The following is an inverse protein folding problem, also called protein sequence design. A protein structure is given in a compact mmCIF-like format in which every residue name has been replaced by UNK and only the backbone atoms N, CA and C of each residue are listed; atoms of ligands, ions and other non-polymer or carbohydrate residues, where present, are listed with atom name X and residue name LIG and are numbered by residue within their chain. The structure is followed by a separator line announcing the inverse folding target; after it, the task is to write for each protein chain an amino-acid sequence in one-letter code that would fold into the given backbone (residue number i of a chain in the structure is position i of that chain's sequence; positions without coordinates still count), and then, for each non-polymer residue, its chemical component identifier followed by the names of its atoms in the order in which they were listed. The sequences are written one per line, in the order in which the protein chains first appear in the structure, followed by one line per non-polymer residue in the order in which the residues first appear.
data_IF_946597922548
#
_entry.id   IF_946597922548
#
_cell.length_a   1.000
_cell.length_b   1.000
_cell.length_c   1.000
_cell.angle_alpha   90.00
_cell.angle_beta   90.00
_cell.angle_gamma   90.00
#
_symmetry.space_group_name_H-M   'P 1'
#
loop_
_entity.id
_entity.type
_entity.pdbx_description
1 polymer ?
#
# COMPACT_ATOMS: atom_id res chain seq x y z
N UNK A 1 22.54 -2.23 0.29
CA UNK A 1 21.50 -3.50 0.44
C UNK A 1 20.65 -3.33 -0.59
N UNK A 2 20.18 -4.49 -1.57
CA UNK A 2 19.05 -3.99 -2.68
C UNK A 2 17.74 -4.72 -1.99
N UNK A 3 17.72 -4.62 -0.61
CA UNK A 3 16.39 -4.64 0.06
C UNK A 3 14.86 -4.37 -0.64
N UNK A 4 13.95 -5.41 -0.72
CA UNK A 4 12.36 -4.60 -1.13
C UNK A 4 12.30 -3.89 -0.02
N UNK A 5 11.52 -2.87 -0.05
CA UNK A 5 10.35 -2.18 0.49
C UNK A 5 9.02 -2.54 -0.01
N UNK A 6 7.98 -2.72 1.21
CA UNK A 6 7.07 -2.46 0.83
C UNK A 6 5.90 -1.84 1.51
N UNK A 7 5.08 -0.51 0.91
CA UNK A 7 4.48 0.38 1.64
C UNK A 7 2.98 -0.61 2.30
N UNK A 8 2.47 -0.47 2.81
CA UNK A 8 1.04 -0.84 3.31
C UNK A 8 0.67 0.11 3.96
N UNK A 9 -1.01 0.33 3.91
CA UNK A 9 -1.84 0.84 4.46
C UNK A 9 -2.95 1.15 3.78
N UNK A 10 -3.69 1.62 4.54
CA UNK A 10 -5.22 2.32 3.38
C UNK A 10 -5.33 3.25 2.61
N UNK A 11 -6.72 2.42 1.39
CA UNK A 11 -6.55 3.62 0.50
C UNK A 11 -6.32 5.37 1.13
N UNK A 12 -5.69 6.59 0.04
CA UNK A 12 -5.39 7.11 0.50
C UNK A 12 -4.21 8.02 1.78
N UNK A 13 -3.76 7.20 1.89
CA UNK A 13 -2.63 7.28 2.93
C UNK A 13 -0.90 7.56 2.25
N UNK A 14 -0.99 7.63 0.85
CA UNK A 14 -0.07 8.26 -0.28
C UNK A 14 0.92 7.18 -0.80
N UNK A 15 0.40 5.81 -0.75
CA UNK A 15 1.70 4.93 -0.85
C UNK A 15 2.28 5.11 -2.10
N UNK A 16 1.96 5.37 -3.46
CA UNK A 16 2.29 5.66 -4.46
C UNK A 16 3.34 6.94 -4.76
N UNK A 17 2.75 8.04 -3.72
CA UNK A 17 3.27 9.40 -3.92
C UNK A 17 4.72 9.42 -3.01
N UNK A 18 4.52 8.33 -1.94
CA UNK A 18 5.74 8.20 -1.40
C UNK A 18 7.01 7.08 -1.71
N UNK A 19 6.08 6.10 -2.43
CA UNK A 19 6.63 5.10 -2.90
C UNK A 19 7.38 5.47 -4.45
N UNK A 20 7.13 6.64 -5.23
CA UNK A 20 7.90 7.19 -6.33
C UNK A 20 9.30 8.01 -5.95
N UNK A 21 8.68 8.83 -4.44
CA UNK A 21 9.62 9.64 -3.97
C UNK A 21 11.16 8.52 -3.37
N UNK A 22 10.55 7.45 -2.87
CA UNK A 22 11.75 6.77 -2.10
C UNK A 22 12.35 5.99 -3.32
N UNK A 23 11.71 5.76 -4.48
CA UNK A 23 12.66 4.93 -5.30
C UNK A 23 13.84 5.79 -6.05
N UNK A 24 13.01 7.23 -6.55
CA UNK A 24 13.74 8.33 -6.58
C UNK A 24 15.16 8.47 -5.98
N UNK A 25 15.00 8.79 -4.48
CA UNK A 25 16.17 8.80 -3.40
C UNK A 25 17.03 7.81 -3.17
N UNK A 26 16.54 6.61 -3.43
CA UNK A 26 17.17 5.20 -3.00
C UNK A 26 17.92 4.76 -4.97
N UNK A 27 17.37 5.44 -5.65
CA UNK A 27 18.17 4.82 -7.49
C UNK A 27 17.39 3.48 -7.26
N UNK A 28 15.80 2.91 -7.04
CA UNK A 28 15.55 1.95 -6.82
C UNK A 28 14.12 1.86 -7.86
N UNK A 29 13.82 0.84 -8.58
CA UNK A 29 12.10 0.76 -9.06
C UNK A 29 11.43 0.95 -8.67
N UNK A 30 10.46 1.34 -8.59
CA UNK A 30 8.91 1.59 -8.15
C UNK A 30 7.50 0.62 -8.86
N UNK A 31 7.55 -0.13 -8.39
CA UNK A 31 6.18 -0.82 -8.54
C UNK A 31 4.85 -0.47 -7.41
N UNK A 32 3.88 -1.18 -8.57
CA UNK A 32 2.44 -1.05 -7.56
C UNK A 32 1.13 -1.78 -8.02
N UNK A 33 1.41 -2.77 -6.70
CA UNK A 33 0.69 -3.97 -7.44
C UNK A 33 -0.91 -3.57 -7.76
N UNK A 34 -1.88 -3.07 -7.53
CA UNK A 34 -2.92 -2.49 -8.26
C UNK A 34 -2.81 -2.32 -9.79
N UNK A 35 -1.47 -1.51 -10.10
CA UNK A 35 -1.16 -1.63 -11.35
C UNK A 35 -0.47 -2.26 -11.86
N UNK A 36 0.10 -3.39 -11.28
CA UNK A 36 0.76 -4.65 -12.02
C UNK A 36 -0.29 -5.59 -12.16
N UNK A 37 -1.66 -5.51 -11.31
CA UNK A 37 -2.77 -6.61 -11.65
C UNK A 37 -3.58 -6.11 -12.42
N UNK A 38 -4.48 -4.61 -12.75
CA UNK A 38 -4.69 -4.51 -13.52
C UNK A 38 -4.31 -4.29 -15.15
N UNK A 39 -3.17 -4.21 -15.65
CA UNK A 39 -1.88 -4.57 -16.61
C UNK A 39 -2.13 -5.85 -17.02
N UNK A 40 -1.83 -6.88 -15.93
CA UNK A 40 -1.96 -8.27 -16.25
C UNK A 40 -3.43 -8.90 -17.04
N UNK A 41 -4.13 -8.29 -16.31
CA UNK A 41 -5.03 -9.27 -16.13
C UNK A 41 -6.42 -8.54 -16.84
N UNK A 42 -6.21 -7.21 -17.82
CA UNK A 42 -6.91 -6.30 -18.44
C UNK A 42 -7.98 -6.25 -18.24
N UNK A 43 -8.60 -6.35 -16.92
CA UNK A 43 -10.00 -6.25 -16.39
C UNK A 43 -9.93 -5.04 -15.04
N UNK A 44 -10.99 -4.66 -14.96
CA UNK A 44 -11.07 -4.03 -13.63
C UNK A 44 -11.20 -4.91 -12.35
N UNK A 45 -10.94 -4.46 -11.14
CA UNK A 45 -11.76 -5.34 -9.93
C UNK A 45 -13.10 -5.49 -9.83
N UNK A 46 -14.18 -4.92 -10.24
CA UNK A 46 -15.56 -4.66 -10.30
C UNK A 46 -15.42 -6.07 -11.08
N UNK A 47 -15.02 -5.92 -12.44
CA UNK A 47 -14.97 -7.26 -13.82
C UNK A 47 -15.24 -8.37 -13.07
N UNK A 48 -13.43 -8.39 -12.58
CA UNK A 48 -12.90 -9.53 -11.92
C UNK A 48 -14.20 -10.44 -10.97
N UNK A 49 -14.65 -9.39 -9.65
CA UNK A 49 -15.20 -9.74 -8.59
C UNK A 49 -16.70 -10.01 -9.03
N UNK A 50 -16.68 -9.42 -9.75
CA UNK A 50 -18.56 -10.03 -10.63
C UNK A 50 -18.77 -11.16 -11.53
N UNK A 51 -17.22 -11.33 -12.11
CA UNK A 51 -17.48 -12.79 -12.35
C UNK A 51 -16.76 -13.80 -11.74
N UNK A 52 -15.93 -13.86 -11.25
CA UNK A 52 -14.97 -14.44 -10.34
C UNK A 52 -15.25 -14.72 -8.86
N UNK A 53 -15.93 -13.61 -8.12
CA UNK A 53 -15.37 -13.74 -6.54
C UNK A 53 -14.39 -12.67 -6.00
N UNK A 54 -14.59 -12.58 -4.95
CA UNK A 54 -13.38 -11.90 -3.96
C UNK A 54 -12.21 -13.31 -3.77
N UNK A 55 -12.41 -14.40 -4.13
CA UNK A 55 -11.32 -15.04 -3.65
C UNK A 55 -10.50 -14.58 -4.72
N UNK A 56 -10.82 -15.04 -6.00
CA UNK A 56 -9.93 -15.11 -7.14
C UNK A 56 -9.20 -13.77 -7.24
N UNK A 57 -9.94 -12.45 -6.95
CA UNK A 57 -9.17 -11.41 -6.87
C UNK A 57 -8.09 -11.29 -5.63
N UNK A 58 -8.44 -12.48 -4.31
CA UNK A 58 -7.31 -11.92 -3.64
C UNK A 58 -6.13 -12.87 -4.25
N UNK A 59 -6.54 -14.32 -4.83
CA UNK A 59 -5.13 -14.74 -5.65
C UNK A 59 -4.60 -14.47 -6.09
N UNK A 60 -5.25 -13.59 -7.57
CA UNK A 60 -4.94 -12.00 -8.64
C UNK A 60 -3.74 -11.14 -7.67
N UNK A 61 -3.99 -10.75 -6.27
CA UNK A 61 -3.74 -10.12 -5.41
C UNK A 61 -2.37 -10.60 -5.29
N UNK A 62 -2.09 -11.61 -4.51
CA UNK A 62 -0.94 -12.79 -4.11
C UNK A 62 0.31 -12.41 -5.18
N UNK A 63 -0.71 -13.21 -6.59
CA UNK A 63 0.63 -13.58 -7.64
C UNK A 63 1.03 -12.33 -8.19
N UNK A 64 0.22 -10.60 -8.08
CA UNK A 64 0.55 -9.72 -8.50
C UNK A 64 1.67 -9.18 -7.26
N UNK A 65 1.63 -9.55 -5.76
CA UNK A 65 2.86 -9.05 -5.06
C UNK A 65 3.65 -9.62 -5.76
N UNK A 66 3.70 -11.31 -5.58
CA UNK A 66 5.08 -11.90 -5.95
C UNK A 66 5.77 -11.32 -7.10
N UNK A 67 5.21 -10.95 -8.64
CA UNK A 67 5.77 -10.71 -9.64
C UNK A 67 6.42 -9.33 -9.36
N UNK A 68 6.29 -8.46 -8.58
CA UNK A 68 7.16 -7.27 -8.75
C UNK A 68 7.98 -7.30 -7.44
N UNK A 69 7.91 -8.83 -6.77
CA UNK A 69 8.77 -8.55 -5.63
C UNK A 69 10.37 -8.35 -6.40
N UNK A 70 11.12 -8.10 -7.06
CA UNK A 70 12.53 -7.58 -7.60
C UNK A 70 13.35 -6.96 -6.77
N UNK A 71 14.43 -7.23 -6.84
CA UNK A 71 15.48 -6.90 -5.75
C UNK A 71 15.99 -5.43 -6.16
N UNK A 72 15.63 -4.41 -5.58
CA UNK A 72 15.95 -3.14 -5.35
C UNK A 72 14.60 -2.33 -5.75
N UNK A 73 13.65 -3.17 -5.29
CA UNK A 73 12.46 -1.91 -5.48
C UNK A 73 11.43 -1.87 -4.58
N UNK A 74 10.65 -0.79 -4.68
CA UNK A 74 9.72 0.10 -3.84
C UNK A 74 8.33 -0.47 -4.51
N UNK A 75 7.32 -1.01 -3.35
CA UNK A 75 6.55 -1.44 -3.77
C UNK A 75 5.33 -1.04 -3.08
N UNK A 76 4.44 -0.63 -3.83
CA UNK A 76 3.32 0.42 -3.31
C UNK A 76 1.58 -1.41 -3.49
N UNK A 77 1.16 -1.62 -2.19
CA UNK A 77 0.83 -2.34 -2.17
C UNK A 77 -0.90 -1.74 -2.01
N UNK A 78 -2.11 -2.68 -2.31
CA UNK A 78 -3.28 -2.83 -3.02
C UNK A 78 -3.49 -2.77 -1.29
N UNK A 79 -4.56 -2.18 -0.88
CA UNK A 79 -5.07 -1.56 0.78
C UNK A 79 -5.94 -2.79 1.12
N UNK A 80 -6.29 -3.76 0.45
CA UNK A 80 -6.56 -5.49 0.77
C UNK A 80 -5.87 -6.54 0.75
N UNK A 81 -4.33 -6.26 0.65
CA UNK A 81 -3.10 -6.91 0.56
C UNK A 81 -2.98 -7.88 1.75
N UNK A 82 -3.36 -6.92 2.79
CA UNK A 82 -3.31 -7.19 4.42
C UNK A 82 -4.44 -8.36 4.77
N UNK A 83 -5.34 -8.53 3.75
CA UNK A 83 -5.91 -9.34 5.04
C UNK A 83 -5.53 -11.01 4.35
N UNK A 84 -4.79 -11.14 3.24
CA UNK A 84 -4.04 -12.93 2.84
C UNK A 84 -2.78 -12.57 4.20
N UNK A 85 -2.52 -13.84 4.77
CA UNK A 85 -2.18 -13.96 6.08
C UNK A 85 -0.45 -14.44 5.18
N UNK A 86 -0.70 -15.33 4.30
CA UNK A 86 0.40 -15.26 3.20
C UNK A 86 1.04 -14.04 2.59
N UNK A 87 0.32 -13.48 2.22
CA UNK A 87 0.88 -12.03 1.56
C UNK A 87 1.71 -11.11 3.35
N UNK A 88 1.12 -11.46 4.05
CA UNK A 88 1.63 -10.63 5.23
C UNK A 88 3.12 -11.44 5.52
N UNK A 89 2.91 -12.51 5.76
CA UNK A 89 4.52 -13.45 5.77
C UNK A 89 5.34 -13.05 4.72
N UNK A 90 4.74 -13.05 3.42
CA UNK A 90 5.53 -13.16 2.32
C UNK A 90 6.31 -11.61 2.41
N UNK A 91 6.12 -10.64 2.23
CA UNK A 91 6.29 -9.24 2.44
C UNK A 91 7.26 -9.06 3.46
N UNK A 92 7.25 -9.98 4.92
CA UNK A 92 7.99 -9.21 6.05
C UNK A 92 9.69 -10.32 5.83
N UNK A 93 9.53 -11.52 4.95
CA UNK A 93 10.03 -12.62 4.83
C UNK A 93 11.08 -12.35 3.92
N UNK A 94 10.90 -11.15 3.02
CA UNK A 94 11.38 -10.81 1.55
C UNK A 94 11.78 -9.72 1.58
N UNK A 95 11.77 -8.53 2.46
CA UNK A 95 11.99 -7.02 2.32
C UNK A 95 11.51 -6.50 3.61
N UNK A 96 11.46 -5.15 3.80
CA UNK A 96 11.14 -4.56 5.04
C UNK A 96 10.02 -3.81 4.73
N UNK A 97 8.96 -4.16 5.76
CA UNK A 97 7.06 -3.54 5.68
C UNK A 97 7.35 -2.22 6.18
N UNK A 98 6.69 -1.31 5.74
CA UNK A 98 6.52 -0.26 6.34
C UNK A 98 4.72 0.19 6.17
N UNK A 99 4.48 0.49 7.27
CA UNK A 99 3.16 1.19 7.64
C UNK A 99 2.92 2.68 7.53
N UNK A 100 1.97 2.62 6.14
CA UNK A 100 2.09 4.66 6.19
C UNK A 100 0.01 4.75 6.92
N UNK A 101 0.41 4.75 7.94
CA UNK A 101 -0.88 4.97 8.93
C UNK A 101 -0.69 6.64 9.29
N UNK A 102 -2.45 6.96 8.83
CA UNK A 102 -3.14 7.92 8.87
C UNK A 102 -4.45 8.01 9.25
N UNK A 103 -4.38 9.29 9.85
CA UNK A 103 -6.09 9.31 10.63
C UNK A 103 -7.27 9.45 9.47
N UNK A 104 -8.47 8.89 9.69
CA UNK A 104 -9.59 8.45 8.88
C UNK A 104 -10.01 10.27 8.92
N UNK A 105 -9.47 10.92 9.52
CA UNK A 105 -9.99 12.46 8.98
C UNK A 105 -8.97 12.94 7.46
N UNK A 106 -7.85 12.46 7.48
CA UNK A 106 -7.10 12.63 6.77
C UNK A 106 -6.99 11.81 5.46
N UNK A 107 -7.53 10.29 5.14
CA UNK A 107 -8.05 9.57 4.24
C UNK A 107 -8.73 10.28 3.85
N UNK A 108 -9.93 10.69 4.88
CA UNK A 108 -11.24 11.32 3.60
C UNK A 108 -10.85 12.61 3.02
N UNK A 109 -10.37 13.61 3.78
CA UNK A 109 -10.03 14.88 3.03
C UNK A 109 -8.91 14.87 1.63
N UNK A 110 -8.58 13.51 1.70
CA UNK A 110 -7.67 13.42 0.41
C UNK A 110 -8.17 12.61 -0.43
N UNK A 111 -9.40 11.25 -0.46
CA UNK A 111 -10.29 10.83 -0.85
C UNK A 111 -11.04 12.02 -1.90
N UNK A 112 -11.86 13.01 -0.94
CA UNK A 112 -12.60 13.81 -1.44
C UNK A 112 -12.11 14.55 -2.49
N UNK A 113 -11.23 15.28 -2.36
CA UNK A 113 -9.99 16.01 -3.05
C UNK A 113 -9.64 15.03 -4.38
N UNK A 114 -9.19 14.22 -3.94
CA UNK A 114 -9.07 13.31 -5.24
C UNK A 114 -9.70 11.88 -5.55
N UNK A 115 -11.07 12.14 -6.39
CA UNK A 115 -12.04 11.13 -6.84
C UNK A 115 -11.22 10.51 -8.01
N UNK A 116 -10.91 9.11 -7.68
CA UNK A 116 -11.12 8.46 -8.78
C UNK A 116 -11.98 7.45 -8.54
N UNK A 117 -13.12 7.98 -9.59
CA UNK A 117 -14.28 7.86 -9.97
C UNK A 117 -14.07 6.06 -10.67
N UNK A 118 -13.50 6.14 -11.28
CA UNK A 118 -13.36 4.58 -12.51
C UNK A 118 -12.52 3.60 -12.06
N UNK A 119 -12.13 3.57 -10.91
CA UNK A 119 -11.21 2.12 -10.40
C UNK A 119 -11.77 1.17 -9.41
N UNK A 120 -12.86 1.84 -8.19
CA UNK A 120 -13.29 1.30 -7.76
C UNK A 120 -14.82 1.23 -6.54
N UNK A 121 -15.55 -0.02 -7.04
CA UNK A 121 -16.64 -0.26 -6.47
C UNK A 121 -16.96 0.24 -4.87
N UNK A 122 -17.25 0.83 -4.34
CA UNK A 122 -17.87 1.08 -3.05
C UNK A 122 -17.71 -0.13 -2.68
N UNK A 123 -17.06 -0.50 -1.28
CA UNK A 123 -17.10 -1.89 -0.84
C UNK A 123 -18.16 -2.16 -0.41
N UNK A 124 -19.12 -1.29 0.17
CA UNK A 124 -20.12 -1.29 1.15
C UNK A 124 -21.31 -0.31 0.74
N UNK A 125 -21.63 0.41 0.17
CA UNK A 125 -22.51 1.57 -0.54
C UNK A 125 -22.48 2.14 0.39
N UNK A 126 -21.86 2.53 1.33
CA UNK A 126 -21.91 3.62 2.17
C UNK A 126 -21.21 4.64 2.08
N UNK A 127 -21.56 5.99 2.44
CA UNK A 127 -21.09 7.26 2.66
C UNK A 127 -19.58 6.87 2.55
N UNK A 128 -18.78 7.65 2.26
CA UNK A 128 -16.94 7.18 2.07
C UNK A 128 -16.72 8.08 3.31
N UNK A 129 -16.94 8.54 4.24
CA UNK A 129 -16.80 8.49 5.54
C UNK A 129 -16.76 7.27 6.67
N UNK A 130 -17.56 6.93 6.30
CA UNK A 130 -18.06 5.90 7.26
C UNK A 130 -17.53 3.90 6.50
N UNK A 131 -17.44 3.97 5.21
CA UNK A 131 -16.89 3.25 5.12
C UNK A 131 -15.28 3.38 5.13
N UNK A 132 -14.74 3.87 4.96
CA UNK A 132 -13.10 4.58 5.72
C UNK A 132 -12.90 3.96 6.97
N UNK A 133 -14.18 4.61 7.48
CA UNK A 133 -13.45 4.18 8.83
C UNK A 133 -13.84 2.94 9.12
N UNK A 134 -14.96 2.35 8.90
CA UNK A 134 -14.94 1.10 8.99
C UNK A 134 -14.19 -0.11 8.65
N UNK A 135 -13.60 -0.06 7.78
CA UNK A 135 -12.70 -0.59 7.02
C UNK A 135 -11.50 -0.55 7.76
N UNK A 136 -10.33 0.74 8.05
CA UNK A 136 -9.43 0.84 8.89
C UNK A 136 -10.05 0.48 9.82
N UNK A 137 -10.69 0.71 10.91
CA UNK A 137 -11.27 0.07 12.23
C UNK A 137 -10.74 -1.82 11.82
N UNK A 138 -11.14 -2.91 10.95
CA UNK A 138 -10.68 -3.96 10.59
C UNK A 138 -9.47 -4.42 10.20
N UNK A 139 -8.98 -3.46 9.58
CA UNK A 139 -7.56 -3.63 9.30
C UNK A 139 -6.24 -3.31 9.42
N UNK A 140 -6.56 -2.32 10.64
CA UNK A 140 -5.37 -1.42 11.29
C UNK A 140 -4.73 -2.50 12.22
N UNK A 141 -5.36 -3.44 12.79
CA UNK A 141 -4.49 -4.54 13.56
C UNK A 141 -3.30 -5.45 13.18
N UNK A 142 -3.59 -5.55 11.32
CA UNK A 142 -2.97 -6.36 10.23
C UNK A 142 -2.16 -5.80 9.71
N UNK A 143 -2.41 -4.40 9.19
CA UNK A 143 -1.28 -3.64 9.13
C UNK A 143 -0.05 -3.63 9.64
N UNK A 144 -0.51 -3.44 11.12
CA UNK A 144 0.41 -2.87 12.65
C UNK A 144 1.06 -4.28 12.70
N UNK A 145 0.48 -5.65 12.42
CA UNK A 145 0.66 -7.03 12.77
C UNK A 145 1.78 -7.43 11.58
N UNK A 146 1.99 -7.03 10.25
CA UNK A 146 2.76 -6.79 9.20
C UNK A 146 3.93 -5.77 9.24
N UNK A 147 3.51 -4.92 9.57
CA UNK A 147 4.56 -3.70 9.55
C UNK A 147 5.95 -4.44 10.86
N UNK A 148 7.10 -4.15 9.73
CA UNK A 148 8.60 -3.78 10.50
C UNK A 148 8.44 -2.17 11.10
N UNK A 149 7.82 -1.03 10.45
CA UNK A 149 8.12 0.29 10.82
C UNK A 149 6.53 0.60 10.42
N UNK A 150 6.29 1.71 11.63
CA UNK A 150 5.21 2.57 11.36
C UNK A 150 5.17 3.77 11.53
N UNK A 151 4.74 4.40 10.46
CA UNK A 151 4.96 6.15 10.42
C UNK A 151 4.08 6.90 9.69
N UNK A 152 3.79 7.99 10.40
CA UNK A 152 3.05 8.49 10.29
C UNK A 152 2.88 9.70 8.96
N UNK A 153 1.86 8.90 7.78
CA UNK A 153 1.58 9.65 6.75
C UNK A 153 0.54 10.80 6.47
N UNK A 154 0.44 11.40 7.86
CA UNK A 154 -0.39 13.08 8.11
C UNK A 154 0.41 14.24 7.71
N UNK A 155 1.79 13.92 8.14
CA UNK A 155 2.84 15.10 7.74
C UNK A 155 2.61 15.29 5.84
N UNK A 156 3.82 15.83 5.57
CA UNK A 156 4.44 16.12 4.71
C UNK A 156 4.70 14.84 3.89
N UNK A 157 4.84 14.65 2.34
CA UNK A 157 5.43 13.30 2.00
C UNK A 157 6.54 13.63 1.92
N UNK A 158 7.53 14.63 2.00
CA UNK A 158 8.92 15.01 1.83
C UNK A 158 9.07 14.23 3.44
N UNK A 159 8.58 15.29 4.48
CA UNK A 159 8.99 14.14 6.27
C UNK A 159 8.55 12.68 6.25
N UNK A 160 7.74 12.28 5.24
CA UNK A 160 7.70 10.52 5.01
C UNK A 160 8.60 10.07 4.46
N UNK A 161 9.05 10.46 3.81
CA UNK A 161 10.52 10.02 3.06
C UNK A 161 11.77 10.14 4.05
N UNK A 162 11.37 11.40 4.93
CA UNK A 162 13.02 11.45 5.43
C UNK A 162 13.08 10.51 6.60
N UNK A 163 12.13 10.29 7.13
CA UNK A 163 11.44 9.27 8.40
C UNK A 163 12.01 7.83 7.88
N UNK A 164 11.54 7.41 6.63
CA UNK A 164 11.69 6.49 6.26
C UNK A 164 13.30 5.77 5.68
N UNK A 165 13.81 7.14 5.40
CA UNK A 165 15.26 6.90 4.96
C UNK A 165 16.05 6.90 6.33
N UNK A 166 15.79 7.29 7.67
CA UNK A 166 16.42 7.65 8.84
C UNK A 166 15.90 5.95 9.74
N UNK A 167 14.61 5.53 9.42
CA UNK A 167 14.47 3.97 9.91
C UNK A 167 15.27 3.10 9.02
N UNK A 168 15.02 2.93 7.78
CA UNK A 168 15.60 2.30 7.06
C UNK A 168 17.67 1.71 6.74
N UNK A 169 17.50 3.21 6.41
CA UNK A 169 19.19 3.07 6.59
C UNK A 169 20.28 3.26 7.91
N UNK A 170 19.65 3.24 8.82
CA UNK A 170 20.31 2.95 10.14
C UNK A 170 21.48 4.26 10.16
N UNK A 171 20.91 5.69 10.77
CA UNK A 171 21.79 6.55 10.82
C UNK A 171 23.18 6.76 10.89
N UNK A 172 23.15 7.18 9.43
CA UNK A 172 24.45 8.28 9.73
C UNK A 172 24.27 9.85 8.91
N UNK A 173 23.49 10.48 9.84
CA UNK A 173 23.57 11.99 9.45
C UNK A 173 24.36 12.45 10.12
N UNK A 174 25.88 12.54 9.78
CA UNK A 174 26.67 13.43 10.70
C UNK A 174 26.88 14.44 9.72
N UNK A 175 26.53 15.65 9.46
CA UNK A 175 27.04 16.75 9.13
C UNK A 175 26.58 18.44 10.32
#
# INVERSE_FOLDING_TARGET
MTQLIFLVGPRGCGKTTIGHALAKVRSFEFADTDHELQEHEQRTVAAIVQQEGWERFRALETQALERVAQPATIIATGGGIILSEYNRQFMRENGVVIYLEASVSALIDRLEAYPKAEQRPTLTGKPIRDEVGEVLAQREALYRAAAHHIINATVSPDEVVEQIMATVCGVTYTS
#
